data_IF_997777778882
#
_entry.id   IF_997777778882
#
_cell.length_a   1.000
_cell.length_b   1.000
_cell.length_c   1.000
_cell.angle_alpha   90.00
_cell.angle_beta   90.00
_cell.angle_gamma   90.00
#
_symmetry.space_group_name_H-M   'P 1'
#
loop_
_entity.id
_entity.type
_entity.pdbx_description
1 polymer ?
#
# COMPACT_ATOMS: atom_id res chain seq x y z
N UNK A 1 4.90 16.31 17.03
CA UNK A 1 4.85 14.60 16.57
C UNK A 1 4.40 14.33 17.98
N UNK A 2 3.32 13.76 18.38
CA UNK A 2 2.08 13.36 18.93
C UNK A 2 2.59 12.46 19.74
N UNK A 3 3.28 12.54 21.39
CA UNK A 3 3.71 11.42 21.41
C UNK A 3 2.74 9.75 21.72
N UNK A 4 1.23 10.43 21.84
CA UNK A 4 0.27 8.80 22.03
C UNK A 4 0.02 8.36 20.85
N UNK A 5 0.02 8.58 19.34
CA UNK A 5 -0.08 7.89 18.58
C UNK A 5 1.27 6.83 18.45
N UNK A 6 2.43 7.39 18.83
CA UNK A 6 3.91 6.89 19.04
C UNK A 6 3.67 5.63 19.68
N UNK A 7 2.77 5.54 21.07
CA UNK A 7 2.91 4.81 21.84
C UNK A 7 2.27 3.90 21.86
N UNK A 8 0.83 4.88 21.27
CA UNK A 8 -0.53 3.77 20.63
C UNK A 8 0.53 2.81 19.37
N UNK A 9 1.28 2.86 18.41
CA UNK A 9 1.70 2.09 17.36
C UNK A 9 2.73 1.23 18.74
N UNK A 10 3.12 1.82 19.30
CA UNK A 10 4.39 0.61 20.38
C UNK A 10 3.74 -0.78 20.68
N UNK A 11 2.81 0.10 21.52
CA UNK A 11 1.83 -0.92 22.35
C UNK A 11 1.24 -2.05 21.12
N UNK A 12 0.51 -1.93 20.21
CA UNK A 12 -0.29 -2.36 19.23
C UNK A 12 0.87 -3.49 18.66
N UNK A 13 1.76 -2.95 17.91
CA UNK A 13 2.90 -3.67 17.73
C UNK A 13 3.47 -4.59 18.54
N UNK A 14 3.96 -4.66 19.80
CA UNK A 14 4.34 -5.33 20.67
C UNK A 14 3.63 -6.58 21.01
N UNK A 15 1.63 -6.24 20.98
CA UNK A 15 1.12 -7.43 21.19
C UNK A 15 0.94 -8.57 20.26
N UNK A 16 1.06 -7.96 18.98
CA UNK A 16 0.82 -8.76 17.89
C UNK A 16 1.80 -10.04 17.48
N UNK A 17 3.08 -9.98 18.57
CA UNK A 17 3.94 -11.32 18.19
C UNK A 17 3.46 -12.70 19.37
N UNK A 18 2.03 -12.02 19.84
CA UNK A 18 2.03 -13.11 21.30
C UNK A 18 0.90 -13.94 21.09
N UNK A 19 -0.33 -14.20 20.12
CA UNK A 19 -1.22 -14.42 20.15
C UNK A 19 -1.60 -15.49 18.96
N UNK A 20 -2.12 -16.48 19.53
CA UNK A 20 -2.06 -18.08 18.67
C UNK A 20 -3.67 -18.29 18.28
N UNK A 21 -4.11 -18.42 17.16
CA UNK A 21 -5.26 -19.02 16.37
C UNK A 21 -6.80 -17.95 16.79
N UNK A 22 -7.62 -17.87 16.05
CA UNK A 22 -8.83 -17.98 16.40
C UNK A 22 -9.59 -16.27 16.17
N UNK A 23 -9.39 -16.45 17.76
CA UNK A 23 -9.85 -14.98 18.34
C UNK A 23 -9.00 -14.34 18.07
N UNK A 24 -7.63 -14.30 17.32
CA UNK A 24 -6.72 -13.16 17.18
C UNK A 24 -6.86 -12.86 16.07
N UNK A 25 -7.67 -13.19 14.93
CA UNK A 25 -8.39 -12.47 13.90
C UNK A 25 -9.59 -11.44 13.96
N UNK A 26 -10.36 -11.78 14.71
CA UNK A 26 -11.53 -10.86 15.37
C UNK A 26 -11.15 -9.95 16.12
N UNK A 27 -10.27 -9.78 16.91
CA UNK A 27 -9.22 -8.73 17.40
C UNK A 27 -8.28 -7.49 16.50
N UNK A 28 -8.02 -8.66 15.60
CA UNK A 28 -7.21 -8.10 14.57
C UNK A 28 -7.93 -6.68 13.79
N UNK A 29 -9.56 -7.23 13.15
CA UNK A 29 -10.33 -7.01 12.60
C UNK A 29 -10.75 -5.29 13.56
N UNK A 30 -10.75 -5.77 14.31
CA UNK A 30 -11.34 -4.45 15.38
C UNK A 30 -10.64 -3.34 15.87
N UNK A 31 -9.03 -3.85 15.73
CA UNK A 31 -8.07 -3.12 16.05
C UNK A 31 -7.56 -2.42 14.78
N UNK A 32 -7.75 -3.01 13.48
CA UNK A 32 -7.48 -2.27 12.11
C UNK A 32 -8.83 -1.55 11.60
N UNK A 33 -10.18 -1.59 11.83
CA UNK A 33 -11.33 -0.96 11.84
C UNK A 33 -11.19 0.40 12.71
N UNK A 34 -10.79 0.23 14.02
CA UNK A 34 -10.56 1.49 14.83
C UNK A 34 -9.72 2.45 14.33
N UNK A 35 -7.98 2.06 13.98
CA UNK A 35 -7.10 2.63 13.07
C UNK A 35 -8.02 3.44 11.62
N UNK A 36 -8.43 2.33 11.05
CA UNK A 36 -9.65 3.36 9.82
C UNK A 36 -10.24 4.22 10.55
N UNK A 37 -11.25 3.83 11.29
CA UNK A 37 -11.95 5.05 11.83
C UNK A 37 -11.21 6.61 12.08
N UNK A 38 -10.15 6.11 13.04
CA UNK A 38 -8.95 7.33 13.15
C UNK A 38 -8.56 7.79 11.96
N UNK A 39 -7.95 7.16 10.87
CA UNK A 39 -7.81 7.76 9.97
C UNK A 39 -8.82 8.84 9.15
N UNK A 40 -10.03 8.55 9.46
CA UNK A 40 -10.99 9.41 8.56
C UNK A 40 -11.32 10.55 9.43
N UNK A 41 -11.49 10.21 10.48
CA UNK A 41 -11.54 11.16 11.80
C UNK A 41 -10.02 12.63 11.60
N UNK A 42 -8.80 12.06 11.69
CA UNK A 42 -7.85 12.77 11.51
C UNK A 42 -8.02 13.46 9.95
N UNK A 43 -8.14 12.86 8.41
CA UNK A 43 -8.44 13.25 7.56
C UNK A 43 -9.28 14.66 7.84
N UNK A 44 -10.10 14.02 8.16
CA UNK A 44 -11.55 15.61 8.55
C UNK A 44 -11.30 16.99 9.37
N UNK A 45 -10.12 16.39 10.55
CA UNK A 45 -10.13 17.31 11.22
C UNK A 45 -8.83 18.00 11.80
N UNK A 46 -8.13 16.61 11.40
CA UNK A 46 -6.31 17.39 11.98
C UNK A 46 -5.35 16.53 10.58
N UNK A 47 -5.38 16.78 8.96
CA UNK A 47 -4.83 15.87 7.96
C UNK A 47 -3.58 15.90 8.05
N UNK A 48 -2.67 17.04 9.09
CA UNK A 48 -1.63 17.47 9.36
C UNK A 48 -1.09 16.20 10.03
N UNK A 49 -2.00 15.29 11.23
CA UNK A 49 -1.59 13.72 11.56
C UNK A 49 -2.19 12.58 11.33
N UNK A 50 -2.64 13.04 9.41
CA UNK A 50 -2.89 11.73 8.95
C UNK A 50 -1.75 10.78 8.65
N UNK A 51 0.02 11.10 8.12
CA UNK A 51 0.70 10.83 8.57
C UNK A 51 0.75 9.63 9.22
N UNK A 52 1.01 10.65 10.57
CA UNK A 52 0.79 9.21 12.03
C UNK A 52 0.45 8.33 12.05
N UNK A 53 -1.15 8.43 11.82
CA UNK A 53 -1.96 7.37 11.77
C UNK A 53 -2.00 6.08 10.57
N UNK A 54 -1.29 6.71 9.46
CA UNK A 54 -0.79 5.74 8.24
C UNK A 54 0.55 4.95 8.64
N UNK A 55 1.08 5.57 9.58
CA UNK A 55 2.70 4.82 10.15
C UNK A 55 2.56 4.12 10.84
N UNK A 56 1.29 4.26 12.09
CA UNK A 56 0.76 3.25 12.71
C UNK A 56 0.02 1.84 11.72
N UNK A 57 -0.63 2.41 10.62
CA UNK A 57 -1.38 1.16 10.22
C UNK A 57 -0.49 0.09 9.32
N UNK A 58 0.93 1.22 8.97
CA UNK A 58 2.16 0.58 8.38
C UNK A 58 3.01 -0.55 9.31
N UNK A 59 3.08 0.21 10.60
CA UNK A 59 3.76 -0.90 11.34
C UNK A 59 2.67 -1.87 11.43
N UNK A 60 1.60 -2.01 11.79
CA UNK A 60 0.42 -3.21 11.68
C UNK A 60 0.93 -4.44 11.11
N UNK A 61 1.08 -3.67 9.70
CA UNK A 61 0.67 -4.62 8.57
C UNK A 61 1.99 -5.34 7.97
N UNK A 62 3.41 -4.37 8.24
CA UNK A 62 4.86 -5.03 8.35
C UNK A 62 5.35 -6.31 8.53
N UNK A 63 4.67 -6.78 9.62
CA UNK A 63 5.00 -8.40 10.37
C UNK A 63 3.73 -9.32 10.54
N UNK A 64 2.78 -8.61 10.26
CA UNK A 64 1.54 -9.41 10.68
C UNK A 64 0.62 -10.21 9.35
N UNK A 65 0.54 -10.98 9.03
CA UNK A 65 -0.88 -11.72 7.81
C UNK A 65 -1.72 -11.24 8.42
N UNK A 66 -2.19 -11.41 9.71
CA UNK A 66 -3.84 -11.68 10.34
C UNK A 66 -4.24 -10.19 10.21
N UNK A 67 -3.01 -9.08 10.48
CA UNK A 67 -3.77 -7.84 9.77
C UNK A 67 -3.68 -7.12 8.54
N UNK A 68 -3.34 -7.60 7.65
CA UNK A 68 -3.30 -7.76 5.95
C UNK A 68 -4.10 -8.41 5.64
N UNK A 69 -4.28 -9.48 6.28
CA UNK A 69 -5.99 -10.08 6.17
C UNK A 69 -7.00 -9.43 6.18
N UNK A 70 -7.02 -8.76 7.66
CA UNK A 70 -8.10 -8.07 8.18
C UNK A 70 -8.15 -6.92 7.58
N UNK A 71 -7.47 -6.35 6.77
CA UNK A 71 -7.74 -4.92 5.69
C UNK A 71 -8.22 -5.39 4.48
N UNK A 72 -8.07 -6.65 3.62
CA UNK A 72 -8.82 -7.10 2.99
C UNK A 72 -10.25 -7.58 3.03
N UNK A 73 -10.24 -8.21 4.34
CA UNK A 73 -11.48 -8.84 4.79
C UNK A 73 -12.99 -7.70 5.12
N UNK A 74 -12.15 -6.83 5.74
CA UNK A 74 -12.63 -5.26 5.58
C UNK A 74 -13.04 -4.51 4.54
N UNK A 75 -12.60 -4.90 3.28
CA UNK A 75 -12.68 -3.94 1.85
C UNK A 75 -12.10 -2.70 2.17
N UNK A 76 -11.00 -2.67 2.90
CA UNK A 76 -9.98 -1.59 3.34
C UNK A 76 -8.76 -1.02 1.98
N UNK A 77 -9.07 -1.87 0.99
CA UNK A 77 -8.02 -1.40 -0.32
C UNK A 77 -8.02 -0.16 -1.38
N UNK A 78 -9.58 -0.09 -0.98
CA UNK A 78 -10.12 1.22 -2.02
C UNK A 78 -10.62 2.84 -1.19
N UNK A 79 -10.80 2.22 0.35
CA UNK A 79 -10.52 3.76 1.23
C UNK A 79 -9.31 3.86 1.59
N UNK A 80 -8.07 2.97 0.93
CA UNK A 80 -6.84 3.63 0.97
C UNK A 80 -6.85 4.24 0.26
N UNK A 81 -6.84 3.81 -1.28
CA UNK A 81 -6.26 4.61 -2.45
C UNK A 81 -7.00 5.62 -2.72
N UNK A 82 -7.90 6.22 -1.86
CA UNK A 82 -8.82 7.28 -2.22
C UNK A 82 -7.90 8.29 -1.04
N UNK A 83 -6.69 7.70 -0.35
CA UNK A 83 -5.90 8.87 0.35
C UNK A 83 -4.92 9.38 -0.24
N UNK A 84 -4.02 8.84 -1.50
CA UNK A 84 -3.50 9.00 -2.56
C UNK A 84 -3.06 10.21 -2.90
N UNK A 85 -4.54 11.07 -3.09
CA UNK A 85 -4.09 12.81 -3.79
C UNK A 85 -3.93 13.95 -2.52
N UNK A 86 -3.85 13.16 -1.30
CA UNK A 86 -3.98 14.01 0.00
C UNK A 86 -2.60 14.72 -0.15
N UNK A 87 -1.73 14.13 -0.12
CA UNK A 87 0.24 14.49 0.02
C UNK A 87 0.99 13.42 -0.53
N UNK A 88 1.81 14.02 -0.78
CA UNK A 88 3.49 12.71 -1.13
C UNK A 88 3.37 11.97 -0.32
N UNK A 89 3.74 12.47 1.09
CA UNK A 89 4.10 11.99 2.19
C UNK A 89 2.88 11.05 2.76
N UNK A 90 1.29 11.18 2.38
CA UNK A 90 0.61 10.05 2.95
C UNK A 90 0.27 9.04 1.16
N UNK A 91 0.62 9.76 0.74
CA UNK A 91 0.86 8.87 -0.85
C UNK A 91 1.56 7.35 -0.43
N UNK A 92 3.30 7.90 -0.17
CA UNK A 92 4.34 7.06 0.21
C UNK A 92 3.67 6.32 1.58
N UNK A 93 3.05 6.37 2.50
CA UNK A 93 2.56 5.24 3.32
C UNK A 93 1.55 4.83 2.69
N UNK A 94 0.85 5.31 1.91
CA UNK A 94 -0.28 4.34 1.55
C UNK A 94 0.13 3.31 0.86
N UNK A 95 1.30 3.87 -0.12
CA UNK A 95 1.72 2.41 -0.79
C UNK A 95 2.37 1.58 -0.30
N UNK A 96 2.97 1.74 0.99
CA UNK A 96 3.92 0.67 1.71
C UNK A 96 3.23 -0.20 2.74
N UNK A 97 1.81 0.79 2.85
CA UNK A 97 0.82 -0.28 3.17
C UNK A 97 0.33 -1.59 2.30
N UNK A 98 0.38 -1.00 1.22
CA UNK A 98 -0.04 -1.73 0.10
C UNK A 98 0.94 -2.76 -0.42
N UNK A 99 2.63 -2.55 -0.59
CA UNK A 99 3.64 -3.29 -0.59
C UNK A 99 3.62 -4.58 0.59
N UNK A 100 3.55 -3.95 1.92
CA UNK A 100 3.01 -4.85 2.96
C UNK A 100 2.49 -5.86 2.86
N UNK A 101 1.07 -5.65 2.26
CA UNK A 101 0.20 -6.56 1.78
C UNK A 101 0.44 -7.54 0.78
N UNK A 102 0.99 -7.03 -0.45
CA UNK A 102 1.69 -7.72 -1.39
C UNK A 102 2.93 -8.62 -1.03
N UNK A 103 3.58 -7.89 -0.48
CA UNK A 103 4.75 -9.01 -0.12
C UNK A 103 4.29 -10.19 0.67
N UNK A 104 3.13 -10.46 1.42
CA UNK A 104 2.37 -11.31 1.82
C UNK A 104 2.10 -12.61 0.78
N UNK A 105 2.49 -12.74 -0.77
CA UNK A 105 2.36 -13.18 -1.31
C UNK A 105 1.19 -13.46 -2.36
N UNK A 106 0.89 -14.73 -2.80
CA UNK A 106 0.04 -14.46 -4.01
C UNK A 106 -1.82 -14.31 -3.67
N UNK A 107 -1.84 -15.21 -2.17
CA UNK A 107 -3.10 -15.23 -1.91
C UNK A 107 -3.55 -13.65 -1.74
N UNK A 108 -2.85 -13.05 -1.02
CA UNK A 108 -2.90 -11.42 -1.23
C UNK A 108 -3.13 -10.62 -2.43
N UNK A 109 -2.15 -11.32 -3.23
CA UNK A 109 -2.34 -10.08 -4.68
C UNK A 109 -3.33 -10.74 -5.65
N UNK A 110 -4.00 -11.69 -5.37
CA UNK A 110 -5.26 -12.28 -5.85
C UNK A 110 -6.65 -11.03 -5.23
N UNK A 111 -6.77 -11.14 -4.08
CA UNK A 111 -7.88 -10.28 -3.26
C UNK A 111 -7.11 -8.41 -3.99
N UNK A 112 -5.98 -7.97 -4.28
CA UNK A 112 -5.31 -7.12 -4.60
C UNK A 112 -6.30 -6.71 -6.31
N UNK A 113 -6.20 -7.52 -7.04
CA UNK A 113 -6.48 -7.69 -8.54
C UNK A 113 -7.68 -8.59 -8.70
N UNK A 114 -8.28 -8.54 -9.57
CA UNK A 114 -8.72 -7.44 -9.99
C UNK A 114 -9.26 -6.59 -9.14
N UNK A 115 -8.88 -5.05 -9.38
CA UNK A 115 -10.24 -3.93 -8.47
C UNK A 115 -9.23 -2.61 -9.29
N UNK A 116 -9.74 -1.73 -8.48
CA UNK A 116 -8.81 -0.13 -8.36
C UNK A 116 -7.89 0.16 -8.38
N UNK A 117 -6.88 -1.28 -7.68
CA UNK A 117 -5.34 -1.00 -7.68
C UNK A 117 -4.09 -0.56 -8.27
N UNK A 118 -4.66 -1.07 -9.78
CA UNK A 118 -3.84 -0.87 -10.96
C UNK A 118 -3.92 0.80 -11.57
N UNK A 119 -5.64 0.43 -12.00
CA UNK A 119 -5.50 2.16 -12.51
C UNK A 119 -5.12 2.98 -11.19
N UNK A 120 -4.98 3.01 -10.17
CA UNK A 120 -4.59 4.39 -8.93
C UNK A 120 -3.00 4.28 -9.32
N UNK A 121 -2.23 2.90 -9.54
CA UNK A 121 -1.14 2.75 -9.67
C UNK A 121 -0.75 3.31 -10.82
N UNK A 122 -1.13 3.87 -11.96
CA UNK A 122 -1.07 4.12 -13.03
C UNK A 122 -1.23 5.85 -12.71
N UNK A 123 -2.41 6.22 -11.91
CA UNK A 123 -2.70 7.43 -12.00
C UNK A 123 -1.02 7.95 -10.85
N UNK A 124 -0.45 7.33 -9.93
CA UNK A 124 0.52 8.12 -9.23
C UNK A 124 1.75 7.86 -10.20
N UNK A 125 1.81 7.51 -10.85
CA UNK A 125 3.32 7.31 -12.15
C UNK A 125 3.31 8.56 -12.66
N UNK A 126 1.82 9.04 -12.32
CA UNK A 126 1.84 10.82 -13.13
C UNK A 126 2.30 11.91 -12.08
N UNK A 127 2.81 11.38 -10.78
CA UNK A 127 3.31 12.44 -9.96
C UNK A 127 4.23 12.82 -10.30
N UNK A 128 4.97 13.99 -9.68
CA UNK A 128 6.20 14.07 -10.04
C UNK A 128 6.89 14.07 -8.54
N UNK A 129 6.79 13.48 -7.89
CA UNK A 129 7.85 13.25 -6.37
C UNK A 129 7.84 11.71 -6.63
N UNK A 130 9.58 11.72 -7.09
CA UNK A 130 10.01 10.28 -7.33
C UNK A 130 10.01 9.20 -6.16
N UNK A 131 9.72 9.80 -4.94
CA UNK A 131 9.53 8.65 -3.95
C UNK A 131 7.80 8.02 -3.56
N UNK A 132 7.35 8.83 -4.04
CA UNK A 132 5.31 8.47 -4.85
C UNK A 132 5.79 7.19 -5.88
N UNK A 133 6.73 7.57 -6.71
CA UNK A 133 7.01 6.60 -7.44
C UNK A 133 7.77 5.70 -8.28
N UNK A 134 8.89 5.49 -7.14
CA UNK A 134 9.33 4.71 -6.72
C UNK A 134 8.70 3.30 -5.95
N UNK A 135 7.96 3.51 -5.14
CA UNK A 135 7.32 2.39 -4.19
C UNK A 135 5.73 2.49 -4.79
N UNK A 136 5.39 3.06 -6.32
CA UNK A 136 3.90 2.45 -7.00
C UNK A 136 4.92 1.70 -8.12
N UNK A 137 6.14 1.65 -8.39
CA UNK A 137 7.08 0.77 -8.91
C UNK A 137 7.53 -0.32 -8.31
N UNK A 138 7.49 -0.44 -6.96
CA UNK A 138 8.15 -1.37 -6.07
C UNK A 138 6.08 -2.28 -5.55
N UNK A 139 5.14 -1.71 -5.74
CA UNK A 139 3.79 -2.46 -5.93
C UNK A 139 3.36 -2.67 -6.90
N UNK A 140 4.08 -2.53 -8.40
CA UNK A 140 3.67 -2.79 -9.17
C UNK A 140 4.73 -4.15 -9.88
N UNK A 141 5.83 -4.31 -9.30
CA UNK A 141 6.55 -5.36 -9.57
C UNK A 141 6.49 -6.48 -8.50
N UNK A 142 5.58 -6.41 -7.39
CA UNK A 142 5.44 -7.56 -6.53
C UNK A 142 3.78 -7.98 -7.07
N UNK A 143 2.76 -6.78 -7.66
CA UNK A 143 1.77 -7.43 -8.66
C UNK A 143 1.96 -8.18 -9.28
N UNK A 144 2.84 -7.90 -10.74
CA UNK A 144 2.93 -8.65 -11.92
C UNK A 144 4.32 -10.20 -11.33
N UNK A 145 4.54 -9.84 -10.47
CA UNK A 145 5.34 -11.13 -9.74
C UNK A 145 4.61 -12.80 -9.25
N UNK A 146 3.06 -11.79 -8.37
CA UNK A 146 1.88 -12.95 -8.45
C UNK A 146 0.85 -12.80 -9.43
N UNK A 147 0.66 -12.17 -9.94
CA UNK A 147 -0.28 -11.90 -10.77
C UNK A 147 -0.17 -11.44 -12.39
N UNK A 148 0.58 -12.29 -13.37
CA UNK A 148 0.97 -11.93 -14.31
C UNK A 148 -0.04 -11.31 -15.69
N UNK A 149 -1.29 -11.50 -15.21
CA UNK A 149 -1.91 -10.86 -15.67
C UNK A 149 -1.99 -9.10 -15.72
N UNK A 150 -1.87 -8.81 -14.13
CA UNK A 150 -2.01 -7.54 -14.13
C UNK A 150 -1.11 -6.89 -15.20
N UNK A 151 0.16 -7.35 -15.49
CA UNK A 151 1.54 -6.99 -16.72
C UNK A 151 0.78 -6.82 -17.63
N UNK A 152 0.03 -7.75 -18.50
CA UNK A 152 -1.12 -7.47 -19.17
C UNK A 152 -1.83 -6.22 -19.60
N UNK A 153 -2.71 -5.78 -18.59
CA UNK A 153 -3.32 -4.91 -18.25
C UNK A 153 -2.60 -4.05 -18.30
N UNK A 154 -1.44 -3.70 -17.62
CA UNK A 154 -0.72 -2.20 -17.45
C UNK A 154 -0.38 -1.83 -19.29
N UNK A 155 0.26 -3.36 -19.28
CA UNK A 155 0.42 -2.77 -20.99
C UNK A 155 -0.57 -1.74 -21.88
N UNK A 156 -1.88 -2.75 -21.51
CA UNK A 156 -3.16 -2.34 -22.24
C UNK A 156 -3.73 -0.99 -21.98
N UNK A 157 -3.56 -0.56 -20.85
CA UNK A 157 -3.97 0.89 -19.97
C UNK A 157 -2.29 1.86 -20.29
N UNK A 158 -1.92 2.00 -21.72
CA UNK A 158 -0.79 2.92 -21.94
C UNK A 158 0.18 2.62 -19.97
N UNK A 159 0.70 1.98 -19.53
CA UNK A 159 1.64 1.91 -18.14
C UNK A 159 2.81 2.23 -19.01
N UNK A 160 3.26 1.75 -19.88
CA UNK A 160 4.59 2.30 -20.45
C UNK A 160 4.91 3.59 -20.68
N UNK A 161 3.75 4.33 -21.25
CA UNK A 161 3.97 5.73 -21.56
C UNK A 161 4.14 6.47 -20.29
N UNK A 162 3.32 5.89 -19.09
CA UNK A 162 3.56 6.72 -17.92
C UNK A 162 4.74 6.18 -17.29
N UNK A 163 5.79 5.05 -17.65
CA UNK A 163 6.95 5.18 -17.30
C UNK A 163 7.96 5.82 -17.85
N UNK A 164 7.18 6.39 -18.83
CA UNK A 164 8.58 7.36 -20.05
C UNK A 164 8.66 8.64 -19.42
N UNK A 165 7.53 9.33 -18.15
CA UNK A 165 7.94 10.53 -18.01
C UNK A 165 9.00 10.73 -16.91
N UNK A 166 9.74 9.22 -16.38
CA UNK A 166 10.57 9.12 -15.65
C UNK A 166 11.98 9.02 -15.81
N UNK A 167 11.87 8.43 -17.32
CA UNK A 167 13.10 7.71 -17.99
C UNK A 167 14.25 8.44 -17.64
N UNK A 168 14.61 10.16 -17.65
CA UNK A 168 15.46 10.76 -17.12
C UNK A 168 15.90 10.87 -15.72
N UNK A 169 14.83 10.07 -14.74
CA UNK A 169 15.28 10.53 -13.51
C UNK A 169 15.75 9.06 -12.69
N UNK A 170 17.37 9.33 -12.47
CA UNK A 170 18.68 8.43 -12.51
C UNK A 170 17.83 7.44 -10.95
N UNK A 171 17.42 7.81 -10.33
CA UNK A 171 16.93 7.05 -9.05
C UNK A 171 15.64 5.79 -9.60
N UNK A 172 14.99 5.94 -10.28
CA UNK A 172 14.08 5.39 -10.98
C UNK A 172 14.31 4.18 -11.92
N UNK A 173 15.39 5.00 -12.65
CA UNK A 173 16.00 4.09 -13.80
C UNK A 173 15.83 2.40 -13.99
N UNK A 174 16.49 2.10 -12.99
CA UNK A 174 16.82 1.20 -12.73
C UNK A 174 15.46 0.10 -12.36
N UNK A 175 15.06 0.26 -11.48
CA UNK A 175 13.31 -0.23 -11.28
C UNK A 175 12.50 -0.05 -11.95
N UNK A 176 12.19 1.25 -13.11
CA UNK A 176 11.68 1.33 -13.76
C UNK A 176 11.37 0.29 -15.18
N UNK A 177 13.29 0.05 -15.50
CA UNK A 177 13.72 -0.89 -16.60
C UNK A 177 13.31 -2.31 -16.45
N UNK A 178 13.49 -3.05 -15.00
CA UNK A 178 13.13 -3.60 -14.40
C UNK A 178 11.82 -4.38 -14.44
N UNK A 179 10.72 -2.98 -14.57
CA UNK A 179 9.69 -3.64 -14.22
C UNK A 179 9.01 -3.60 -15.95
N UNK A 180 9.46 -2.57 -16.59
CA UNK A 180 9.23 -2.46 -18.03
C UNK A 180 9.46 -4.20 -18.76
N UNK A 181 10.92 -4.60 -18.61
CA UNK A 181 11.34 -6.15 -18.77
C UNK A 181 10.49 -7.48 -18.48
N UNK A 182 9.96 -6.83 -16.84
CA UNK A 182 8.66 -7.67 -16.48
C UNK A 182 7.81 -7.58 -17.11
N UNK A 183 6.80 -6.57 -17.28
CA UNK A 183 5.40 -6.44 -18.26
C UNK A 183 5.41 -6.95 -19.36
N UNK A 184 7.19 -6.80 -20.65
CA UNK A 184 7.14 -6.97 -21.56
C UNK A 184 7.01 -8.92 -22.07
N UNK A 185 8.00 -9.41 -21.33
CA UNK A 185 8.22 -11.23 -20.87
C UNK A 185 6.98 -11.79 -20.07
N UNK A 186 6.00 -11.38 -19.30
CA UNK A 186 4.69 -12.21 -18.41
C UNK A 186 3.87 -12.26 -19.77
#
# INVERSE_FOLDING_TARGET
>A
MTPVLRCLSNLLTEEAVEAGGGQVQLRDERVVASVFILLQFLLQKHPSLLPEGLWLLNNLTANSPSTCTSLLSLDLIKPLLQLLPVSNAVSVLVLTVLCNVAEKGPAYCQHLWPGPLLPSLLDTLAFSDTEVVDQSLELLQLLFLYRPEAAQAFLQQSGLQALKRHEEEAQLQDRGHALQQTALHR
#
